data_IF_508196200043
#
_entry.id   IF_508196200043
#
_cell.length_a   1.000
_cell.length_b   1.000
_cell.length_c   1.000
_cell.angle_alpha   90.00
_cell.angle_beta   90.00
_cell.angle_gamma   90.00
#
_symmetry.space_group_name_H-M   'P 1'
#
loop_
_entity.id
_entity.type
_entity.pdbx_description
1 polymer ?
#
# COMPACT_ATOMS: atom_id res chain seq x y z
N UNK A 1 -31.47 -25.82 20.01
CA UNK A 1 -31.05 -24.39 19.92
C UNK A 1 -31.90 -23.85 18.80
N UNK A 2 -32.50 -22.65 18.59
CA UNK A 2 -33.43 -22.14 17.78
C UNK A 2 -32.50 -21.95 16.10
N UNK A 3 -32.58 -22.68 15.07
CA UNK A 3 -31.93 -22.77 13.74
C UNK A 3 -31.97 -20.92 13.04
N UNK A 4 -30.91 -20.29 12.61
CA UNK A 4 -30.78 -18.96 12.24
C UNK A 4 -30.48 -18.91 10.87
N UNK A 5 -31.55 -19.69 10.04
CA UNK A 5 -31.42 -19.50 8.45
C UNK A 5 -31.46 -18.72 7.57
N UNK A 6 -30.02 -18.38 6.95
CA UNK A 6 -29.68 -17.76 6.12
C UNK A 6 -29.55 -17.75 4.43
N UNK A 7 -29.85 -16.81 3.77
CA UNK A 7 -29.70 -16.69 2.06
C UNK A 7 -27.92 -17.11 2.06
N UNK A 8 -27.22 -17.07 1.16
CA UNK A 8 -26.03 -17.37 0.27
C UNK A 8 -26.23 -16.19 -0.24
N UNK A 9 -25.08 -15.11 -0.33
CA UNK A 9 -25.04 -13.88 -1.30
C UNK A 9 -25.13 -14.29 -2.74
N UNK A 10 -24.06 -15.26 -2.69
CA UNK A 10 -23.47 -15.84 -4.22
C UNK A 10 -24.03 -16.70 -4.58
N UNK A 11 -24.53 -18.11 -3.78
CA UNK A 11 -24.62 -19.23 -4.78
C UNK A 11 -26.52 -19.12 -4.37
N UNK A 12 -27.13 -18.50 -3.77
CA UNK A 12 -28.60 -18.42 -3.29
C UNK A 12 -29.08 -19.64 -2.30
N UNK A 13 -27.98 -20.30 -1.85
CA UNK A 13 -28.75 -21.93 -0.95
C UNK A 13 -29.01 -20.78 0.40
N UNK A 14 -29.44 -21.96 1.26
CA UNK A 14 -29.47 -21.65 2.67
C UNK A 14 -28.96 -22.19 3.33
N UNK A 15 -28.90 -21.78 4.31
CA UNK A 15 -27.72 -22.76 5.46
C UNK A 15 -28.47 -21.77 7.13
N UNK A 16 -27.39 -22.30 8.14
CA UNK A 16 -28.16 -22.08 9.56
C UNK A 16 -26.73 -22.28 10.08
N UNK A 17 -26.19 -20.08 10.52
CA UNK A 17 -25.24 -20.09 11.33
C UNK A 17 -25.29 -20.67 12.39
N UNK A 18 -25.82 -21.34 13.08
CA UNK A 18 -25.80 -22.10 14.23
C UNK A 18 -24.89 -23.45 14.52
N UNK A 19 -25.06 -23.72 13.16
CA UNK A 19 -24.80 -25.48 12.64
C UNK A 19 -22.97 -24.69 12.45
N UNK A 20 -21.99 -25.28 13.45
CA UNK A 20 -20.46 -25.31 13.16
C UNK A 20 -19.97 -25.57 12.21
N UNK A 21 -20.97 -26.57 10.98
CA UNK A 21 -20.05 -27.14 9.99
C UNK A 21 -20.27 -26.31 8.74
N UNK A 22 -21.08 -25.19 9.31
CA UNK A 22 -21.36 -24.10 7.89
C UNK A 22 -20.21 -23.34 7.93
N UNK A 23 -19.41 -23.41 7.36
CA UNK A 23 -17.77 -21.97 7.12
C UNK A 23 -18.89 -20.57 6.74
N UNK A 24 -18.76 -19.77 7.35
CA UNK A 24 -19.82 -18.44 6.22
C UNK A 24 -18.93 -17.82 6.87
N UNK A 25 -19.01 -16.05 5.94
CA UNK A 25 -18.58 -15.05 6.39
C UNK A 25 -19.89 -13.67 6.23
N UNK A 26 -19.61 -12.78 6.57
CA UNK A 26 -20.65 -11.84 6.95
C UNK A 26 -19.75 -10.86 6.01
N UNK A 27 -21.23 -10.31 5.10
CA UNK A 27 -20.52 -9.34 4.05
C UNK A 27 -21.43 -8.28 4.04
N UNK A 28 -21.22 -7.47 4.89
CA UNK A 28 -21.99 -5.61 5.35
C UNK A 28 -23.28 -6.32 6.08
N UNK A 29 -24.39 -6.71 5.46
CA UNK A 29 -25.73 -7.02 6.15
C UNK A 29 -26.04 -8.27 5.62
N UNK A 30 -25.52 -9.13 4.85
CA UNK A 30 -25.70 -10.19 4.18
C UNK A 30 -24.71 -11.27 5.05
N UNK A 31 -24.87 -12.74 4.61
CA UNK A 31 -23.93 -13.92 4.71
C UNK A 31 -23.87 -14.67 3.83
N UNK A 32 -22.64 -15.51 3.06
CA UNK A 32 -22.18 -16.29 2.23
C UNK A 32 -21.92 -17.20 3.24
N UNK A 33 -21.38 -18.36 2.12
CA UNK A 33 -20.54 -19.54 2.26
C UNK A 33 -19.13 -19.08 1.95
N UNK A 34 -17.72 -19.28 2.87
CA UNK A 34 -16.44 -19.03 2.71
C UNK A 34 -16.41 -19.18 1.41
N UNK A 35 -16.27 -20.18 0.68
CA UNK A 35 -15.49 -20.43 -0.28
C UNK A 35 -16.44 -19.99 -1.35
N UNK A 36 -18.21 -20.07 -1.42
CA UNK A 36 -18.65 -19.33 -2.57
C UNK A 36 -18.18 -17.57 -2.51
N UNK A 37 -17.67 -16.81 -1.25
CA UNK A 37 -16.81 -15.63 -1.14
C UNK A 37 -15.63 -15.58 -1.84
N UNK A 38 -14.63 -16.72 -1.78
CA UNK A 38 -13.36 -17.10 -2.04
C UNK A 38 -13.07 -17.15 -3.64
N UNK A 39 -14.08 -17.97 -4.15
CA UNK A 39 -14.35 -18.22 -5.32
C UNK A 39 -15.02 -16.90 -6.63
N UNK A 40 -15.80 -15.90 -5.52
CA UNK A 40 -16.25 -14.54 -6.39
C UNK A 40 -15.06 -13.54 -6.12
N UNK A 41 -14.38 -13.59 -5.47
CA UNK A 41 -12.83 -12.66 -5.10
C UNK A 41 -11.82 -13.43 -5.98
N UNK A 42 -11.83 -14.27 -6.27
CA UNK A 42 -11.17 -15.04 -7.30
C UNK A 42 -11.45 -14.58 -8.64
N UNK A 43 -12.62 -14.48 -8.77
CA UNK A 43 -13.57 -14.33 -10.13
C UNK A 43 -13.13 -13.19 -11.13
N UNK A 44 -12.67 -12.01 -9.74
CA UNK A 44 -13.00 -10.09 -9.84
C UNK A 44 -11.51 -10.29 -10.92
N UNK A 45 -11.62 -9.75 -12.27
CA UNK A 45 -10.61 -9.02 -12.48
C UNK A 45 -9.74 -8.25 -12.00
N UNK A 46 -8.45 -7.75 -12.24
CA UNK A 46 -7.59 -7.02 -11.34
C UNK A 46 -7.71 -5.85 -11.74
N UNK A 47 -8.52 -5.25 -12.09
CA UNK A 47 -8.96 -4.20 -12.63
C UNK A 47 -10.68 -3.83 -11.26
N UNK A 48 -11.02 -4.44 -11.32
CA UNK A 48 -12.52 -4.64 -10.24
C UNK A 48 -11.43 -5.12 -8.46
N UNK A 49 -10.82 -5.01 -8.55
CA UNK A 49 -9.45 -5.34 -7.34
C UNK A 49 -8.90 -3.83 -7.02
N UNK A 50 -8.65 -3.70 -7.72
CA UNK A 50 -8.11 -2.46 -7.71
C UNK A 50 -8.66 -0.83 -7.41
N UNK A 51 -10.16 -1.31 -8.24
CA UNK A 51 -11.10 -0.19 -7.85
C UNK A 51 -11.81 -0.85 -6.64
N UNK A 52 -12.13 -1.71 -6.03
CA UNK A 52 -12.81 -2.16 -4.70
C UNK A 52 -11.53 -1.68 -3.90
N UNK A 53 -10.42 -1.68 -3.87
CA UNK A 53 -9.19 -1.34 -3.00
C UNK A 53 -8.89 0.34 -2.62
N UNK A 54 -9.48 1.25 -3.88
CA UNK A 54 -9.23 2.26 -3.91
C UNK A 54 -11.02 2.57 -3.28
N UNK A 55 -11.93 2.04 -3.34
CA UNK A 55 -13.09 3.14 -3.06
C UNK A 55 -12.88 2.51 -1.23
N UNK A 56 -12.39 1.41 -0.65
CA UNK A 56 -12.23 0.93 0.68
C UNK A 56 -11.28 1.91 1.43
N UNK A 57 -9.63 2.43 0.97
CA UNK A 57 -9.11 3.03 1.39
C UNK A 57 -9.88 4.55 1.27
N UNK A 58 -10.71 4.96 0.31
CA UNK A 58 -11.30 6.24 0.62
C UNK A 58 -12.34 6.06 1.34
N UNK A 59 -12.68 5.16 1.78
CA UNK A 59 -13.70 5.46 3.13
C UNK A 59 -13.48 5.34 4.06
N UNK A 60 -12.23 4.71 4.33
CA UNK A 60 -11.32 4.47 5.48
C UNK A 60 -10.84 5.99 6.20
N UNK A 61 -10.03 6.57 5.09
CA UNK A 61 -9.91 8.14 4.74
C UNK A 61 -10.69 9.21 4.99
N UNK A 62 -11.64 9.24 4.42
CA UNK A 62 -12.73 10.13 4.72
C UNK A 62 -13.89 10.15 5.23
N UNK A 63 -14.04 8.91 6.41
CA UNK A 63 -15.25 8.79 7.36
C UNK A 63 -16.27 8.97 7.14
N UNK A 64 -16.43 9.97 8.23
CA UNK A 64 -17.99 10.75 8.23
C UNK A 64 -17.98 11.44 6.79
N UNK A 65 -17.26 12.15 6.36
CA UNK A 65 -17.14 13.19 5.56
C UNK A 65 -17.10 12.05 3.46
N UNK A 66 -17.27 11.14 3.80
CA UNK A 66 -17.66 10.49 2.70
C UNK A 66 -18.45 10.51 1.92
N UNK A 67 -18.83 10.85 1.35
CA UNK A 67 -19.84 11.08 -0.33
C UNK A 67 -19.77 10.57 -1.12
N UNK A 68 -20.27 9.29 -1.38
CA UNK A 68 -20.25 8.73 -1.99
C UNK A 68 -20.72 8.65 -3.91
N UNK A 69 -21.76 9.79 -3.85
CA UNK A 69 -21.91 9.81 -5.20
C UNK A 69 -20.98 10.82 -5.65
N UNK A 70 -19.92 11.54 -4.89
CA UNK A 70 -19.39 12.85 -5.48
C UNK A 70 -18.01 11.66 -5.66
N UNK A 71 -17.43 10.70 -4.98
CA UNK A 71 -16.54 9.88 -5.30
C UNK A 71 -16.66 9.16 -6.22
N UNK A 72 -17.90 8.60 -6.40
CA UNK A 72 -18.14 7.73 -7.76
C UNK A 72 -17.86 8.40 -8.87
N UNK A 73 -18.17 9.44 -9.27
CA UNK A 73 -18.61 10.74 -10.38
C UNK A 73 -17.04 10.71 -10.44
N UNK A 74 -15.96 11.41 -9.81
CA UNK A 74 -14.63 11.94 -9.60
C UNK A 74 -13.69 10.53 -10.26
N UNK A 75 -13.73 9.45 -9.87
CA UNK A 75 -13.21 8.50 -10.03
C UNK A 75 -13.97 7.85 -11.40
N UNK A 76 -14.79 7.73 -11.84
CA UNK A 76 -15.27 8.33 -13.41
C UNK A 76 -14.58 8.69 -14.31
N UNK A 77 -14.69 10.08 -13.62
CA UNK A 77 -14.49 11.00 -14.49
C UNK A 77 -12.82 11.11 -14.84
N UNK A 78 -11.65 10.67 -14.20
CA UNK A 78 -10.53 10.74 -14.04
C UNK A 78 -10.61 9.36 -14.53
N UNK A 79 -11.14 8.59 -14.70
CA UNK A 79 -10.59 7.43 -16.06
C UNK A 79 -10.77 7.32 -16.32
N UNK A 80 -12.06 7.57 -17.16
CA UNK A 80 -12.39 8.39 -18.26
C UNK A 80 -11.85 9.59 -18.79
N UNK A 81 -11.62 10.42 -18.21
CA UNK A 81 -10.52 11.74 -19.35
C UNK A 81 -9.22 12.18 -19.20
N UNK A 82 -8.59 11.32 -18.04
CA UNK A 82 -6.99 11.41 -17.99
C UNK A 82 -6.40 9.85 -17.80
N UNK A 83 -7.38 8.86 -18.04
CA UNK A 83 -7.21 7.30 -18.13
C UNK A 83 -5.75 6.90 -17.21
N UNK A 84 -6.60 7.54 -15.89
CA UNK A 84 -5.68 7.27 -14.44
C UNK A 84 -6.89 5.79 -14.40
N UNK A 85 -5.36 4.65 -13.97
CA UNK A 85 -5.64 3.64 -13.28
C UNK A 85 -6.37 3.77 -12.02
N UNK A 86 -6.91 2.74 -11.68
CA UNK A 86 -7.27 2.60 -10.33
C UNK A 86 -6.21 2.37 -8.78
N UNK A 87 -5.60 1.47 -8.93
CA UNK A 87 -4.26 1.44 -8.32
C UNK A 87 -3.57 2.66 -8.73
N UNK A 88 -3.29 3.67 -9.65
CA UNK A 88 -2.58 4.48 -9.30
C UNK A 88 -3.31 6.22 -8.96
N UNK A 89 -4.46 5.73 -8.82
CA UNK A 89 -5.25 6.95 -8.16
C UNK A 89 -5.01 6.53 -6.76
N UNK A 90 -5.00 5.34 -6.16
CA UNK A 90 -4.86 4.83 -5.08
C UNK A 90 -3.56 5.15 -4.45
N UNK A 91 -2.54 4.75 -5.04
CA UNK A 91 -1.06 5.06 -4.79
C UNK A 91 -0.90 6.61 -4.70
N UNK A 92 -1.62 7.20 -5.69
CA UNK A 92 -1.33 9.21 -5.27
C UNK A 92 -2.04 9.54 -3.92
N UNK A 93 -3.22 9.03 -3.38
CA UNK A 93 -4.00 9.13 -2.15
C UNK A 93 -3.28 8.77 -1.29
N UNK A 94 -2.27 7.44 -1.11
CA UNK A 94 -1.20 6.93 -0.06
C UNK A 94 0.14 8.14 0.12
N UNK A 95 0.24 8.55 -1.28
CA UNK A 95 1.40 9.10 -1.20
C UNK A 95 1.24 10.71 -0.28
N UNK A 96 0.51 11.17 -1.24
CA UNK A 96 -0.38 12.60 -0.33
C UNK A 96 -0.53 12.45 0.63
N UNK A 97 -1.23 11.34 1.17
CA UNK A 97 -1.74 11.40 3.03
C UNK A 97 -1.06 11.37 4.06
N UNK A 98 -0.33 9.63 3.06
CA UNK A 98 0.47 8.70 3.83
C UNK A 98 2.07 9.22 3.95
N UNK A 99 2.66 9.40 2.92
CA UNK A 99 4.19 9.76 2.75
C UNK A 99 4.22 11.17 2.63
N UNK A 100 3.59 12.18 2.24
CA UNK A 100 3.71 13.71 2.60
C UNK A 100 3.02 13.77 3.90
N UNK A 101 2.35 13.37 4.19
CA UNK A 101 1.57 13.44 5.49
C UNK A 101 0.56 14.40 5.95
N UNK A 102 0.09 15.03 4.62
CA UNK A 102 -0.84 16.20 4.49
C UNK A 102 -2.25 16.04 5.20
N UNK A 103 -2.75 16.95 5.71
CA UNK A 103 -4.42 17.35 6.55
C UNK A 103 -5.36 16.47 5.48
N UNK A 104 -6.09 15.80 6.04
CA UNK A 104 -7.38 15.40 4.99
C UNK A 104 -8.52 16.64 4.96
N UNK A 105 -8.56 17.59 5.87
CA UNK A 105 -9.55 18.68 6.15
C UNK A 105 -9.74 19.43 4.83
N UNK A 106 -9.00 19.07 4.15
CA UNK A 106 -8.84 19.86 2.29
C UNK A 106 -9.20 19.14 1.31
N UNK A 107 -9.89 17.82 2.00
CA UNK A 107 -10.10 17.10 0.67
C UNK A 107 -11.66 17.12 0.37
N UNK A 108 -12.89 18.18 1.75
CA UNK A 108 -13.99 18.37 1.13
C UNK A 108 -14.79 17.83 0.90
N UNK A 109 -14.80 16.19 1.62
CA UNK A 109 -15.39 14.72 1.00
C UNK A 109 -15.47 14.23 0.08
N UNK A 110 -14.35 14.22 -0.88
CA UNK A 110 -13.75 13.94 -2.30
C UNK A 110 -12.21 13.87 -2.54
N UNK A 111 -11.76 13.29 -3.58
CA UNK A 111 -10.88 13.15 -4.40
C UNK A 111 -9.98 13.91 -4.85
N UNK A 112 -10.61 15.64 -5.02
CA UNK A 112 -10.42 16.13 -5.93
C UNK A 112 -9.02 16.74 -6.10
N UNK A 113 -8.49 16.47 -5.15
CA UNK A 113 -6.43 16.55 -5.27
C UNK A 113 -6.12 15.19 -6.44
N UNK A 114 -6.77 14.44 -6.87
CA UNK A 114 -5.87 13.60 -7.34
C UNK A 114 -4.57 14.10 -8.83
N UNK A 115 -5.90 14.79 -9.50
CA UNK A 115 -5.07 15.38 -11.19
C UNK A 115 -4.15 16.35 -10.61
N UNK A 116 -3.77 16.43 -9.53
CA UNK A 116 -2.62 17.48 -9.44
C UNK A 116 -1.65 16.74 -8.48
N UNK A 117 -1.69 15.71 -7.97
CA UNK A 117 -0.91 14.80 -7.55
C UNK A 117 -0.14 13.75 -7.89
N UNK A 118 -1.04 13.06 -9.41
CA UNK A 118 -0.68 12.06 -9.93
C UNK A 118 0.40 11.85 -10.25
N UNK A 119 0.98 12.69 -11.21
CA UNK A 119 2.41 12.69 -11.49
C UNK A 119 3.43 12.38 -10.65
N UNK A 120 3.02 13.10 -9.69
CA UNK A 120 4.34 13.57 -8.75
C UNK A 120 4.20 12.07 -7.96
N UNK A 121 3.02 12.02 -7.45
CA UNK A 121 2.70 10.40 -6.73
C UNK A 121 3.48 8.94 -8.07
N UNK A 122 3.79 9.21 -9.00
CA UNK A 122 3.60 8.49 -10.28
C UNK A 122 5.57 8.29 -10.38
N UNK A 123 6.31 9.51 -10.41
CA UNK A 123 7.66 9.57 -10.01
C UNK A 123 7.98 9.15 -8.83
N UNK A 124 7.27 9.61 -7.66
CA UNK A 124 7.60 9.12 -6.68
C UNK A 124 8.10 6.90 -6.41
N UNK A 125 6.85 6.74 -6.86
CA UNK A 125 6.81 5.28 -7.04
C UNK A 125 7.73 4.41 -8.03
N UNK A 126 7.80 5.55 -9.12
CA UNK A 126 9.07 4.94 -10.33
C UNK A 126 10.33 4.69 -9.69
N UNK A 127 10.64 6.02 -9.18
CA UNK A 127 12.01 5.92 -8.63
C UNK A 127 12.36 4.58 -7.73
N UNK A 128 11.22 5.05 -6.34
CA UNK A 128 11.58 3.57 -5.84
C UNK A 128 11.61 2.44 -6.78
N UNK A 129 10.54 1.96 -7.38
CA UNK A 129 10.99 0.76 -8.28
C UNK A 129 12.47 0.66 -9.08
N UNK A 130 12.84 1.94 -9.78
CA UNK A 130 14.27 2.07 -10.35
C UNK A 130 15.25 1.41 -8.94
N UNK A 131 15.19 1.98 -7.69
CA UNK A 131 15.67 1.81 -7.30
C UNK A 131 15.61 0.22 -6.50
N UNK A 132 14.69 -0.26 -6.54
CA UNK A 132 14.81 -1.77 -5.80
C UNK A 132 15.38 -2.76 -7.01
N UNK A 133 15.35 -2.13 -8.49
CA UNK A 133 15.52 -3.04 -9.48
C UNK A 133 16.98 -3.06 -9.42
N UNK A 134 17.51 -1.81 -9.44
CA UNK A 134 19.62 -1.47 -9.08
C UNK A 134 19.89 -1.87 -7.88
N UNK A 135 18.98 -2.36 -6.57
CA UNK A 135 19.74 -3.20 -5.69
C UNK A 135 19.08 -5.03 -5.35
N UNK A 136 18.70 -5.68 -6.31
CA UNK A 136 18.28 -6.80 -6.80
C UNK A 136 19.76 -7.21 -7.81
N UNK A 137 20.01 -6.55 -8.77
CA UNK A 137 21.36 -6.70 -9.04
C UNK A 137 22.71 -6.73 -8.33
N UNK A 138 22.28 -5.51 -7.20
CA UNK A 138 23.53 -5.39 -5.70
C UNK A 138 23.83 -6.91 -5.51
N UNK A 139 22.83 -7.14 -4.90
CA UNK A 139 22.33 -8.85 -4.03
C UNK A 139 23.34 -9.74 -4.99
N UNK A 140 23.84 -9.98 -6.14
CA UNK A 140 23.95 -10.76 -6.76
C UNK A 140 25.55 -10.52 -6.58
N UNK A 141 26.23 -9.60 -6.58
CA UNK A 141 27.79 -9.09 -6.37
C UNK A 141 28.18 -10.24 -4.83
N UNK A 142 28.55 -10.78 -5.24
CA UNK A 142 29.45 -11.33 -4.11
C UNK A 142 30.71 -10.55 -3.88
N UNK A 143 30.83 -9.28 -2.75
CA UNK A 143 31.57 -8.69 -2.41
C UNK A 143 32.75 -9.32 -2.08
N UNK A 144 33.62 -9.79 -2.31
CA UNK A 144 34.96 -10.35 -1.57
C UNK A 144 35.40 -9.17 -0.23
N UNK A 145 35.15 -9.29 0.71
CA UNK A 145 35.83 -8.74 1.54
C UNK A 145 37.43 -8.89 1.38
N UNK A 146 38.24 -7.99 0.89
CA UNK A 146 39.71 -7.60 0.49
C UNK A 146 39.99 -6.84 2.22
N UNK A 147 39.76 -8.01 3.48
CA UNK A 147 40.88 -7.23 4.58
C UNK A 147 41.85 -6.41 4.24
N UNK A 148 42.43 -5.28 4.53
CA UNK A 148 43.26 -4.85 4.53
C UNK A 148 43.45 -4.31 5.90
N UNK A 149 45.06 -4.63 6.17
CA UNK A 149 45.21 -4.61 7.58
C UNK A 149 46.00 -3.45 7.28
N UNK A 150 45.17 -2.33 7.86
CA UNK A 150 46.31 -1.00 7.82
C UNK A 150 47.38 -0.97 8.71
N UNK A 151 48.85 -1.23 9.12
CA UNK A 151 49.67 -1.35 9.87
C UNK A 151 49.27 0.45 10.48
N UNK A 152 49.32 1.28 11.73
CA UNK A 152 49.35 2.21 12.50
C UNK A 152 50.90 2.74 11.97
N UNK A 153 50.84 4.02 11.64
CA UNK A 153 52.28 4.49 11.22
C UNK A 153 52.76 4.80 12.24
N UNK A 154 54.31 4.04 12.45
CA UNK A 154 55.19 4.24 13.57
C UNK A 154 55.46 5.89 14.09
N UNK A 155 54.59 5.93 15.26
CA UNK A 155 54.87 7.53 16.05
C UNK A 155 56.27 7.34 15.97
N UNK A 156 57.36 8.64 15.34
CA UNK A 156 58.46 8.86 15.35
C UNK A 156 58.33 9.59 16.57
N UNK A 157 59.09 9.37 17.28
CA UNK A 157 59.38 9.02 18.45
C UNK A 157 60.54 9.92 18.91
N UNK A 158 60.91 11.42 19.17
CA UNK A 158 62.05 12.50 19.06
C UNK A 158 63.08 11.82 20.10
N UNK A 159 63.80 11.49 19.86
CA UNK A 159 64.63 11.29 20.83
C UNK A 159 65.03 12.43 21.92
N UNK A 160 65.36 12.52 23.07
CA UNK A 160 65.73 13.59 24.18
C UNK A 160 66.37 14.74 24.08
N UNK A 161 66.28 15.38 23.48
CA UNK A 161 67.79 16.09 23.46
C UNK A 161 68.22 16.76 24.80
N UNK A 162 69.68 15.92 24.66
CA UNK A 162 70.34 16.55 26.00
C UNK A 162 71.05 18.02 25.81
N UNK A 163 70.40 18.30 26.72
CA UNK A 163 71.02 20.06 26.89
C UNK A 163 72.69 19.55 27.37
N UNK A 164 73.55 20.09 26.59
CA UNK A 164 74.80 20.25 27.34
C UNK A 164 74.91 21.69 28.16
N UNK A 165 75.15 21.48 29.42
CA UNK A 165 74.90 22.46 30.05
C UNK A 165 76.95 22.32 30.49
N UNK A 166 77.33 23.77 30.03
CA UNK A 166 78.82 24.45 29.73
C UNK A 166 78.23 25.50 30.96
#
# INVERSE_FOLDING_TARGET
MAKAIVKCLYCGEQFDRNDPSNHFVKIKRRYAHKNCAEEYENSLTQEQKDLKSLIEYIKELLKEDYNFMKVKKQIEDYHEKYDYSYSGMLRSLKWFYEVKNNSIDKANGGIGIIPFIYNDAYKYYYNIYLAQQKNKDIENYHTKITEITIQSPRMYVRPPQLFNLD
#
